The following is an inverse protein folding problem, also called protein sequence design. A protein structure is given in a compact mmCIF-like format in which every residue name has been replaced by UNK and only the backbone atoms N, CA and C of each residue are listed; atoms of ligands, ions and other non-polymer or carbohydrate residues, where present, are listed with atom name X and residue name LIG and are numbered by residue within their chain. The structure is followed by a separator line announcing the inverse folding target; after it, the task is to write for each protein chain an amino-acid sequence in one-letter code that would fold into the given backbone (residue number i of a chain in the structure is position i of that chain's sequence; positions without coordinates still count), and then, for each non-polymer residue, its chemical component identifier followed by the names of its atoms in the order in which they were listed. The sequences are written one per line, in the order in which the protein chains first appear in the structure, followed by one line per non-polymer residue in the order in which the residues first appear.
data_IF_643963100809
#
_entry.id   IF_643963100809
#
_cell.length_a   1.000
_cell.length_b   1.000
_cell.length_c   1.000
_cell.angle_alpha   90.00
_cell.angle_beta   90.00
_cell.angle_gamma   90.00
#
_symmetry.space_group_name_H-M   'P 1'
#
loop_
_entity.id
_entity.type
_entity.pdbx_description
1 polymer ?
#
# COMPACT_ATOMS: atom_id res chain seq x y z
N UNK A 1 -5.07 -3.58 12.42
CA UNK A 1 -5.90 -2.57 12.96
C UNK A 1 -6.74 -1.81 11.27
N UNK A 2 -7.76 -1.72 11.10
CA UNK A 2 -8.41 -0.51 10.02
C UNK A 2 -9.69 0.35 10.75
N UNK A 3 -9.64 1.23 10.57
CA UNK A 3 -10.48 2.29 10.52
C UNK A 3 -11.51 2.89 9.02
N UNK A 4 -12.61 2.99 9.98
CA UNK A 4 -13.90 3.24 8.92
C UNK A 4 -13.61 4.95 8.81
N UNK A 5 -13.53 5.62 8.04
CA UNK A 5 -13.56 7.74 7.67
C UNK A 5 -14.86 7.98 6.61
N UNK A 6 -15.19 9.17 7.51
CA UNK A 6 -16.07 9.39 6.58
C UNK A 6 -15.88 10.05 5.28
N UNK A 7 -16.95 10.09 4.18
CA UNK A 7 -16.08 10.76 3.01
C UNK A 7 -15.67 11.65 2.82
N UNK A 8 -16.41 12.46 3.53
CA UNK A 8 -16.01 13.91 3.92
C UNK A 8 -14.79 14.21 5.03
N UNK A 9 -14.65 13.48 5.27
CA UNK A 9 -13.24 13.73 6.38
C UNK A 9 -12.03 14.38 5.56
N UNK A 10 -11.96 15.81 6.42
CA UNK A 10 -10.09 16.10 5.67
C UNK A 10 -9.53 15.22 5.87
N UNK A 11 -8.63 15.29 4.42
CA UNK A 11 -7.67 14.11 4.55
C UNK A 11 -6.59 14.75 5.40
N UNK A 12 -6.11 16.40 6.04
CA UNK A 12 -5.20 16.36 7.48
C UNK A 12 -5.26 15.17 8.15
N UNK A 13 -6.98 14.74 8.71
CA UNK A 13 -7.16 14.09 9.24
C UNK A 13 -6.26 12.78 9.10
N UNK A 14 -6.33 12.34 7.76
CA UNK A 14 -5.73 10.85 7.90
C UNK A 14 -4.41 11.20 8.00
N UNK A 15 -3.47 12.06 7.27
CA UNK A 15 -2.35 12.09 6.94
C UNK A 15 -1.84 12.07 9.02
N UNK A 16 -2.38 13.02 9.63
CA UNK A 16 -2.50 12.95 11.46
C UNK A 16 -2.12 11.55 12.26
N UNK A 17 -3.69 10.89 11.19
CA UNK A 17 -3.80 9.36 11.89
C UNK A 17 -2.78 8.82 11.54
N UNK A 18 -2.25 8.66 10.71
CA UNK A 18 -1.24 8.04 9.92
C UNK A 18 0.03 8.20 10.55
N UNK A 19 0.24 9.59 10.56
CA UNK A 19 1.94 9.78 11.40
C UNK A 19 1.78 9.79 12.55
N UNK A 20 1.11 10.20 13.39
CA UNK A 20 1.01 10.41 14.87
C UNK A 20 0.18 9.14 15.57
N UNK A 21 -1.01 9.00 15.52
CA UNK A 21 -1.44 7.53 15.86
C UNK A 21 -1.36 6.34 15.76
N UNK A 22 -1.05 6.14 14.53
CA UNK A 22 -0.01 5.27 14.04
C UNK A 22 1.14 4.97 13.77
N UNK A 23 2.09 6.31 13.98
CA UNK A 23 3.68 6.22 14.04
C UNK A 23 4.13 5.82 12.81
N UNK A 24 3.98 5.70 11.72
CA UNK A 24 3.83 6.07 10.03
C UNK A 24 5.30 7.19 9.87
N UNK A 25 6.42 6.49 9.40
CA UNK A 25 7.11 7.53 9.03
C UNK A 25 6.50 8.43 7.96
N UNK A 26 6.92 9.90 7.94
CA UNK A 26 6.50 10.77 6.58
C UNK A 26 7.23 9.86 5.70
N UNK A 27 6.29 9.67 4.33
CA UNK A 27 7.03 9.11 3.05
C UNK A 27 7.36 10.37 2.23
N UNK A 28 8.95 9.90 1.30
CA UNK A 28 9.40 10.79 0.58
C UNK A 28 8.71 10.79 -0.44
N UNK A 29 7.95 9.63 -1.16
CA UNK A 29 7.08 9.42 -2.38
C UNK A 29 5.71 8.89 -2.01
N UNK A 30 4.91 9.19 -2.61
CA UNK A 30 3.67 8.22 -2.88
C UNK A 30 3.47 7.35 -4.19
N UNK A 31 2.94 5.99 -4.09
CA UNK A 31 2.81 5.04 -5.54
C UNK A 31 1.42 4.93 -5.22
N UNK A 32 0.99 5.34 -6.05
CA UNK A 32 -0.72 4.79 -6.02
C UNK A 32 -0.39 3.70 -7.64
N UNK A 33 -1.26 2.72 -7.19
CA UNK A 33 -1.66 1.63 -8.00
C UNK A 33 -3.04 1.47 -8.15
N UNK A 34 -3.42 1.52 -9.34
CA UNK A 34 -4.54 1.20 -9.81
C UNK A 34 -4.82 -0.23 -10.62
N UNK A 35 -5.93 -0.93 -10.54
CA UNK A 35 -6.27 -2.15 -11.01
C UNK A 35 -7.13 -1.81 -12.00
N UNK A 36 -7.40 -2.82 -13.32
CA UNK A 36 -8.47 -2.30 -14.24
C UNK A 36 -9.58 -3.21 -13.52
N UNK A 37 -11.23 -2.78 -14.31
CA UNK A 37 -11.93 -2.45 -13.64
C UNK A 37 -12.42 -4.27 -14.18
N UNK A 38 -11.94 -5.04 -14.93
CA UNK A 38 -12.10 -6.32 -14.87
C UNK A 38 -10.74 -7.62 -14.39
N UNK A 39 -11.51 -8.20 -14.53
CA UNK A 39 -10.78 -9.64 -13.41
C UNK A 39 -9.54 -10.57 -14.73
N UNK A 40 -8.27 -9.29 -14.59
CA UNK A 40 -6.88 -10.13 -15.01
C UNK A 40 -5.77 -10.46 -14.30
N UNK A 41 -6.21 -11.81 -14.93
CA UNK A 41 -4.93 -12.71 -14.49
C UNK A 41 -3.77 -12.64 -14.67
N UNK A 42 -2.98 -11.41 -14.28
CA UNK A 42 -1.18 -11.75 -14.36
C UNK A 42 -1.08 -13.55 -13.99
N UNK A 43 0.05 -13.93 -14.99
CA UNK A 43 0.85 -14.91 -15.32
C UNK A 43 1.53 -15.22 -13.89
N UNK A 44 1.21 -16.48 -12.77
CA UNK A 44 2.08 -16.32 -11.89
C UNK A 44 3.64 -15.79 -11.56
N UNK A 45 4.48 -16.45 -12.59
CA UNK A 45 5.82 -15.42 -12.85
C UNK A 45 5.71 -13.67 -12.83
N UNK A 46 4.69 -13.66 -14.26
CA UNK A 46 4.81 -11.63 -13.53
C UNK A 46 4.32 -10.86 -12.37
N UNK A 47 3.20 -12.06 -11.93
CA UNK A 47 2.73 -11.58 -9.83
C UNK A 47 4.02 -10.99 -9.30
N UNK A 48 5.14 -11.99 -9.38
CA UNK A 48 5.86 -12.40 -8.61
C UNK A 48 6.87 -10.99 -8.67
N UNK A 49 7.52 -11.13 -10.07
CA UNK A 49 8.21 -10.29 -10.30
C UNK A 49 8.02 -8.64 -10.30
N UNK A 50 6.24 -7.88 -10.50
CA UNK A 50 6.29 -7.33 -10.35
C UNK A 50 6.10 -6.84 -8.38
N UNK A 51 5.14 -7.63 -7.96
CA UNK A 51 5.19 -7.77 -6.45
C UNK A 51 6.51 -7.49 -6.35
N UNK A 52 7.73 -7.88 -6.50
CA UNK A 52 9.45 -7.55 -5.66
C UNK A 52 9.30 -6.42 -6.03
N UNK A 53 9.87 -6.41 -7.26
CA UNK A 53 9.81 -4.59 -7.73
C UNK A 53 9.06 -3.78 -7.46
N UNK A 54 8.47 -3.75 -7.39
CA UNK A 54 7.27 -2.46 -6.20
C UNK A 54 7.57 -2.44 -4.82
N UNK A 55 7.80 -3.45 -4.36
CA UNK A 55 8.02 -3.06 -2.66
C UNK A 55 9.23 -2.93 -2.35
N UNK A 56 10.20 -3.21 -3.94
CA UNK A 56 12.11 -2.94 -3.09
C UNK A 56 12.26 -1.61 -3.81
N UNK A 57 11.03 -0.59 -4.45
CA UNK A 57 11.48 0.71 -5.18
C UNK A 57 10.69 1.42 -3.63
N UNK A 58 9.44 1.02 -3.18
CA UNK A 58 9.35 1.37 -2.30
C UNK A 58 10.48 1.47 -0.87
N UNK A 59 10.90 0.40 -0.06
CA UNK A 59 11.38 0.06 0.82
C UNK A 59 12.89 1.09 0.36
N UNK A 60 13.50 1.16 -1.14
CA UNK A 60 14.78 1.73 -1.13
C UNK A 60 14.45 3.58 -1.23
N UNK A 61 13.40 4.04 -1.57
CA UNK A 61 12.77 5.02 -1.46
C UNK A 61 11.93 5.55 -0.69
N UNK A 62 11.45 5.03 0.52
CA UNK A 62 10.99 5.19 1.91
C UNK A 62 9.71 5.45 1.22
N UNK A 63 9.11 5.36 0.34
CA UNK A 63 7.85 5.33 -0.58
C UNK A 63 6.69 4.86 0.60
N UNK A 64 5.16 5.43 0.60
CA UNK A 64 4.11 4.34 0.63
C UNK A 64 3.15 3.94 -0.59
N UNK A 65 3.17 3.21 -0.40
CA UNK A 65 2.08 2.19 -1.77
C UNK A 65 0.57 2.24 -1.09
N UNK A 66 -0.24 2.96 -2.05
CA UNK A 66 -1.69 3.68 -1.55
C UNK A 66 -2.15 2.69 -3.05
N UNK A 67 -3.16 1.55 -2.56
CA UNK A 67 -3.86 0.61 -3.70
C UNK A 67 -5.60 1.23 -3.51
N UNK A 68 -6.33 0.99 -4.39
CA UNK A 68 -7.75 1.16 -4.43
C UNK A 68 -8.91 -0.12 -3.50
N UNK A 69 -8.00 -0.61 -2.86
CA UNK A 69 -9.05 -1.90 -1.54
C UNK A 69 -9.57 -2.59 -2.87
N UNK A 70 -9.60 -3.30 -3.97
CA UNK A 70 -10.69 -4.05 -4.65
C UNK A 70 -9.87 -5.97 -4.49
N UNK A 71 -10.48 -6.33 -3.31
CA UNK A 71 -10.49 -7.89 -3.52
C UNK A 71 -10.14 -8.81 -4.32
N UNK A 72 -8.88 -8.90 -5.02
CA UNK A 72 -8.75 -10.04 -5.54
C UNK A 72 -6.64 -10.78 -4.96
N UNK A 73 -6.84 -11.70 -3.78
CA UNK A 73 -5.32 -12.08 -3.53
C UNK A 73 -4.64 -11.31 -2.46
N UNK A 74 -5.14 -11.10 -0.92
CA UNK A 74 -4.25 -10.78 -0.07
C UNK A 74 -3.55 -9.78 -0.09
N UNK A 75 -4.09 -8.65 -0.96
CA UNK A 75 -2.82 -7.09 -1.27
C UNK A 75 -3.38 -6.38 0.01
N UNK A 76 -2.67 -6.34 1.37
CA UNK A 76 -2.80 -5.41 2.21
C UNK A 76 -2.63 -3.95 2.20
N UNK A 77 -4.22 -3.45 2.48
CA UNK A 77 -3.98 -1.86 2.18
C UNK A 77 -2.76 -1.14 3.45
N UNK A 78 -2.05 0.21 3.20
CA UNK A 78 -0.89 0.66 4.00
C UNK A 78 -0.01 -0.68 4.25
N UNK A 79 0.83 -1.67 3.22
CA UNK A 79 2.06 -1.97 3.96
C UNK A 79 3.45 -1.30 4.19
N UNK A 80 4.04 -0.92 5.30
CA UNK A 80 5.03 0.13 5.82
C UNK A 80 5.88 -1.12 6.09
N UNK A 81 6.76 -1.02 4.68
CA UNK A 81 7.36 -1.98 4.57
C UNK A 81 8.89 -1.78 5.29
N UNK A 82 9.30 -1.67 6.34
CA UNK A 82 10.26 -1.49 7.42
C UNK A 82 10.95 -2.50 7.79
N UNK A 83 10.22 -3.73 8.12
CA UNK A 83 10.68 -4.98 8.62
C UNK A 83 9.69 -6.33 8.50
N UNK A 84 9.47 -6.82 7.09
CA UNK A 84 9.30 -8.47 6.70
C UNK A 84 10.36 -8.71 6.01
N UNK A 85 11.06 -9.77 7.13
CA UNK A 85 12.31 -10.59 6.53
C UNK A 85 11.48 -12.01 6.36
N UNK A 86 10.48 -12.10 6.65
CA UNK A 86 9.64 -13.48 6.50
C UNK A 86 7.66 -13.28 6.23
N UNK A 87 7.46 -12.63 5.31
CA UNK A 87 6.31 -13.15 4.72
C UNK A 87 6.55 -13.03 3.68
N UNK A 88 6.67 -14.25 3.10
CA UNK A 88 6.14 -14.79 1.95
C UNK A 88 5.59 -16.28 1.96
#
# INVERSE_FOLDING_TARGET
MYIRVAYDSKPDNLLHLMVKDWQLELPTLLISVHGGLQNFELQPKLKQVFGKGLIQAAVTTGAWILTGGVSTGRSRVFQYCRHQRNVF
#
